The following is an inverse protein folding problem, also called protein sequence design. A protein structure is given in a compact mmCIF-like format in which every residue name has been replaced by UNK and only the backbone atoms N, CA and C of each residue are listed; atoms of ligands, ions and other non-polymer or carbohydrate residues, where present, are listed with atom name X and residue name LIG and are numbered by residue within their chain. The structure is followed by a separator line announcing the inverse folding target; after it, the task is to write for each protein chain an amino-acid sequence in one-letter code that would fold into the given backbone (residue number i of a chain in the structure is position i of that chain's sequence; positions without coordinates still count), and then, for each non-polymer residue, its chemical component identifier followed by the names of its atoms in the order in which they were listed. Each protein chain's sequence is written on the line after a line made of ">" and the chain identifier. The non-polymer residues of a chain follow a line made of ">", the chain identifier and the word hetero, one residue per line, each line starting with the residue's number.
data_IF_116971728345
#
_entry.id   IF_116971728345
#
_cell.length_a   1.000
_cell.length_b   1.000
_cell.length_c   1.000
_cell.angle_alpha   90.00
_cell.angle_beta   90.00
_cell.angle_gamma   90.00
#
_symmetry.space_group_name_H-M   'P 1'
#
loop_
_entity.id
_entity.type
_entity.pdbx_description
1 polymer ?
#
# COMPACT_ATOMS: atom_id res chain seq x y z
N UNK A 1 -2.06 22.56 -23.64
CA UNK A 1 -1.88 22.57 -22.47
C UNK A 1 -0.87 21.18 -21.95
N UNK A 2 0.53 22.36 -21.98
CA UNK A 2 1.54 21.76 -21.49
C UNK A 2 1.15 21.68 -19.94
N UNK A 3 1.21 20.26 -19.31
CA UNK A 3 0.54 20.12 -17.92
C UNK A 3 2.44 19.93 -17.53
N UNK A 4 3.02 20.90 -16.69
CA UNK A 4 4.08 20.85 -15.86
C UNK A 4 4.37 19.78 -14.57
N UNK A 5 4.44 18.46 -15.30
CA UNK A 5 4.51 17.55 -14.63
C UNK A 5 5.47 17.45 -13.89
N UNK A 6 6.35 18.53 -13.69
CA UNK A 6 7.76 18.72 -12.58
C UNK A 6 6.87 19.20 -11.45
N UNK A 7 6.17 20.32 -11.82
CA UNK A 7 5.01 21.08 -10.60
C UNK A 7 4.24 20.31 -9.96
N UNK A 8 3.49 19.03 -10.61
CA UNK A 8 2.63 18.14 -9.41
C UNK A 8 3.40 17.05 -8.80
N UNK A 9 4.75 16.60 -9.22
CA UNK A 9 5.56 15.42 -8.59
C UNK A 9 5.73 15.57 -7.64
N UNK A 10 5.81 16.16 -6.33
CA UNK A 10 5.71 16.06 -5.07
C UNK A 10 4.32 15.33 -4.53
N UNK A 11 3.39 16.38 -5.16
CA UNK A 11 2.30 16.21 -4.53
C UNK A 11 1.41 14.57 -4.87
N UNK A 12 2.09 14.34 -6.44
CA UNK A 12 1.83 13.37 -7.09
C UNK A 12 2.75 11.82 -5.77
N UNK A 13 4.13 12.18 -5.61
CA UNK A 13 4.94 11.86 -5.07
C UNK A 13 3.67 10.74 -3.60
N UNK A 14 3.45 11.93 -3.00
CA UNK A 14 2.40 11.90 -1.75
C UNK A 14 1.55 10.97 -1.95
N UNK A 15 0.42 11.18 -3.21
CA UNK A 15 -0.49 10.41 -3.31
C UNK A 15 0.40 8.79 -3.01
N UNK A 16 0.96 8.72 -4.14
CA UNK A 16 1.49 7.35 -4.18
C UNK A 16 2.03 6.80 -2.74
N UNK A 17 2.99 7.58 -1.86
CA UNK A 17 2.92 7.07 -0.56
C UNK A 17 1.51 6.89 0.10
N UNK A 18 0.91 7.62 0.05
CA UNK A 18 -0.71 7.41 0.47
C UNK A 18 -1.32 6.51 0.13
N UNK A 19 -1.08 5.58 -0.98
CA UNK A 19 -1.90 4.35 -1.31
C UNK A 19 -0.66 3.51 -0.81
N UNK A 20 0.32 3.36 -0.17
CA UNK A 20 0.94 2.22 -0.24
C UNK A 20 0.85 2.31 1.72
N UNK A 21 0.62 3.31 2.13
CA UNK A 21 0.36 3.44 3.51
C UNK A 21 -0.85 2.75 3.92
N UNK A 22 -2.02 3.42 2.88
CA UNK A 22 -3.87 2.95 2.96
C UNK A 22 -3.71 1.04 2.40
N UNK A 23 -2.89 0.38 1.45
CA UNK A 23 -2.46 -0.64 1.31
C UNK A 23 -2.20 -1.41 2.51
N UNK A 24 -1.36 -0.74 3.71
CA UNK A 24 -1.00 -1.43 4.99
C UNK A 24 -1.63 -1.43 5.99
N UNK A 25 -2.99 -0.71 6.23
CA UNK A 25 -3.60 0.09 6.87
C UNK A 25 -4.59 -1.20 6.75
N UNK A 26 -5.11 -1.81 5.10
CA UNK A 26 -6.24 -2.49 5.10
C UNK A 26 -5.79 -4.09 5.08
N UNK A 27 -4.37 -4.19 5.43
CA UNK A 27 -3.99 -5.78 5.61
C UNK A 27 -4.09 -5.88 7.46
N UNK A 28 -3.50 -5.19 7.71
CA UNK A 28 -3.42 -4.68 9.20
C UNK A 28 -5.04 -4.94 9.67
N UNK A 29 -5.70 -4.02 9.18
CA UNK A 29 -7.03 -4.50 9.87
C UNK A 29 -7.50 -5.77 9.27
N UNK A 30 -7.39 -6.66 7.83
CA UNK A 30 -7.64 -7.45 7.51
C UNK A 30 -7.08 -8.43 8.54
N UNK A 31 -6.17 -8.22 8.88
CA UNK A 31 -5.24 -9.47 9.85
C UNK A 31 -5.79 -8.97 11.12
N UNK A 32 -6.11 -8.19 11.52
CA UNK A 32 -6.59 -8.46 12.83
C UNK A 32 -8.14 -8.80 13.08
N UNK A 33 -9.05 -8.65 12.02
CA UNK A 33 -10.16 -9.37 12.09
C UNK A 33 -10.26 -11.08 11.78
N UNK A 34 -9.57 -11.06 11.12
CA UNK A 34 -9.70 -12.54 10.58
C UNK A 34 -8.83 -13.29 11.64
N UNK A 35 -7.68 -12.66 12.49
CA UNK A 35 -6.86 -13.55 13.64
C UNK A 35 -7.74 -14.65 14.43
N UNK A 36 -8.09 -15.90 14.20
CA UNK A 36 -8.43 -16.58 15.50
C UNK A 36 -8.41 -16.38 16.74
N UNK A 37 -9.38 -16.13 17.17
CA UNK A 37 -9.19 -15.86 18.65
C UNK A 37 -10.40 -16.90 19.21
N UNK A 38 -10.56 -17.01 21.01
CA UNK A 38 -11.22 -17.94 21.12
C UNK A 38 -12.95 -17.40 21.27
N UNK A 39 -13.22 -16.33 20.85
CA UNK A 39 -14.55 -15.48 20.62
C UNK A 39 -14.52 -15.18 19.35
N UNK A 40 -13.83 -15.40 18.37
CA UNK A 40 -14.73 -15.12 16.80
C UNK A 40 -13.34 -15.41 16.21
N UNK A 41 -13.07 -14.67 14.47
CA UNK A 41 -12.35 -14.69 13.48
C UNK A 41 -12.20 -15.72 12.80
N UNK A 42 -12.12 -16.14 12.00
CA UNK A 42 -12.11 -17.18 11.48
C UNK A 42 -11.05 -18.20 11.48
N UNK A 43 -11.31 -19.97 10.98
CA UNK A 43 -9.95 -20.80 11.80
C UNK A 43 -8.94 -20.50 11.22
N UNK A 44 -7.52 -21.10 11.67
CA UNK A 44 -6.29 -20.69 10.95
C UNK A 44 -6.14 -20.99 9.79
N UNK A 45 -6.50 -22.39 9.06
CA UNK A 45 -6.39 -22.58 7.65
C UNK A 45 -6.98 -21.15 6.76
N UNK A 46 -8.16 -20.86 7.02
CA UNK A 46 -8.73 -19.97 6.39
C UNK A 46 -8.09 -18.37 6.80
N UNK A 47 -7.82 -18.53 7.76
CA UNK A 47 -6.68 -17.18 8.38
C UNK A 47 -5.08 -16.95 7.56
N UNK A 48 -4.80 -18.28 7.34
CA UNK A 48 -3.31 -18.23 6.42
C UNK A 48 -3.45 -18.13 5.21
N UNK A 49 -4.80 -18.56 4.43
CA UNK A 49 -5.02 -18.83 2.99
C UNK A 49 -5.62 -17.22 2.91
N UNK A 50 -5.79 -15.90 3.80
CA UNK A 50 -6.18 -14.83 3.74
C UNK A 50 -5.06 -13.88 3.75
N UNK A 51 -4.03 -14.56 4.52
CA UNK A 51 -3.00 -13.08 4.78
C UNK A 51 -2.50 -13.69 3.69
N UNK A 52 -2.09 -14.82 2.95
CA UNK A 52 -1.31 -15.03 1.58
C UNK A 52 -2.15 -14.55 0.69
N UNK A 53 -3.22 -14.64 0.51
CA UNK A 53 -4.04 -14.48 -0.91
C UNK A 53 -4.39 -12.80 -0.90
N UNK A 54 -4.11 -12.12 0.62
CA UNK A 54 -4.01 -10.95 0.55
C UNK A 54 -3.24 -10.12 0.35
N UNK A 55 -2.10 -10.83 1.20
CA UNK A 55 -0.99 -9.82 1.72
C UNK A 55 0.01 -9.84 0.47
N UNK A 56 0.10 -10.54 -0.32
CA UNK A 56 1.24 -10.83 -1.31
C UNK A 56 0.51 -9.69 -2.27
N UNK A 57 -0.29 -9.67 -2.39
CA UNK A 57 -0.98 -8.86 -4.03
C UNK A 57 -0.61 -7.22 -3.30
N UNK A 58 -1.03 -6.73 -2.29
CA UNK A 58 -1.05 -5.70 -1.69
C UNK A 58 0.66 -5.47 -1.38
N UNK A 59 1.34 -6.08 -0.81
CA UNK A 59 2.91 -5.96 -0.76
C UNK A 59 3.31 -5.71 -2.19
N UNK A 60 2.84 -6.22 -3.10
CA UNK A 60 3.19 -6.03 -4.40
C UNK A 60 3.29 -4.59 -4.83
N UNK A 61 2.00 -4.51 -4.43
CA UNK A 61 1.24 -2.78 -4.76
C UNK A 61 1.85 -1.83 -3.73
N UNK A 62 2.22 -2.20 -2.71
CA UNK A 62 3.16 -1.53 -1.97
C UNK A 62 4.57 -1.17 -2.40
N UNK A 63 4.88 -2.32 -2.81
CA UNK A 63 6.55 -1.93 -3.52
C UNK A 63 6.41 -0.99 -4.84
N UNK A 64 5.58 -1.31 -5.84
CA UNK A 64 5.71 -0.30 -6.67
C UNK A 64 5.24 0.79 -6.60
N UNK A 65 4.40 0.99 -5.68
CA UNK A 65 3.97 2.61 -5.47
C UNK A 65 5.02 3.25 -5.01
N UNK A 66 5.93 2.48 -3.61
CA UNK A 66 7.30 3.08 -2.77
C UNK A 66 8.36 3.72 -3.93
N UNK A 67 8.48 2.41 -4.74
CA UNK A 67 9.20 3.20 -6.37
C UNK A 67 8.86 4.05 -6.71
N UNK A 68 7.55 4.03 -7.80
CA UNK A 68 7.03 5.23 -8.02
C UNK A 68 6.85 6.66 -6.87
N UNK A 69 6.77 6.55 -6.11
CA UNK A 69 6.72 7.66 -5.29
C UNK A 69 7.96 8.40 -5.19
N UNK A 70 9.22 7.77 -5.14
CA UNK A 70 10.60 7.76 -4.48
C UNK A 70 10.96 8.21 -6.45
N UNK A 71 10.81 8.05 -7.11
CA UNK A 71 11.15 8.57 -8.91
C UNK A 71 10.25 9.95 -8.32
N UNK A 72 9.21 10.42 -8.27
CA UNK A 72 8.32 11.12 -8.30
C UNK A 72 8.52 12.32 -7.54
N UNK A 73 9.57 12.05 -5.92
CA UNK A 73 9.89 12.80 -5.43
C UNK A 73 11.71 13.27 -5.67
N UNK A 74 12.06 12.22 -6.41
CA UNK A 74 13.35 12.90 -6.50
C UNK A 74 13.05 14.12 -8.04
N UNK A 75 12.61 13.48 -9.23
CA UNK A 75 11.88 14.12 -10.00
C UNK A 75 11.27 15.46 -9.89
N UNK A 76 10.73 16.11 -8.90
CA UNK A 76 10.55 16.87 -8.10
C UNK A 76 11.62 18.03 -7.52
N UNK A 77 12.82 17.32 -6.93
CA UNK A 77 13.63 18.06 -6.10
C UNK A 77 14.57 18.54 -6.77
N UNK A 78 14.78 18.15 -8.31
CA UNK A 78 16.22 18.18 -9.52
C UNK A 78 16.22 19.78 -9.63
N UNK A 79 15.21 20.38 -8.78
CA UNK A 79 14.88 21.73 -9.05
C UNK A 79 16.31 22.67 -8.48
#
# INVERSE_FOLDING_TARGET
>A
MDIDLKKYGKLASLGAFGVAAGCVALFALLAWVATPTATGGIDGVHATIAYIGVGVPLAAIIAVHVVYARQLARYAKSE
#
